data_IF_510568350920
#
_entry.id   IF_510568350920
#
_cell.length_a   1.000
_cell.length_b   1.000
_cell.length_c   1.000
_cell.angle_alpha   90.00
_cell.angle_beta   90.00
_cell.angle_gamma   90.00
#
_symmetry.space_group_name_H-M   'P 1'
#
loop_
_entity.id
_entity.type
_entity.pdbx_description
1 polymer ?
#
# COMPACT_ATOMS: atom_id res chain seq x y z
N UNK A 1 55.56 -50.03 13.54
CA UNK A 1 54.21 -50.64 13.67
C UNK A 1 53.51 -49.95 14.56
N UNK A 2 53.23 -48.77 14.91
CA UNK A 2 52.14 -48.19 15.64
C UNK A 2 51.23 -47.49 15.13
N UNK A 3 49.74 -47.53 15.34
CA UNK A 3 48.96 -47.11 14.65
C UNK A 3 48.51 -45.73 14.74
N UNK A 4 47.62 -44.79 13.95
CA UNK A 4 47.66 -43.54 13.75
C UNK A 4 46.29 -43.73 14.55
N UNK A 5 45.99 -42.36 15.10
CA UNK A 5 45.10 -41.79 15.98
C UNK A 5 43.71 -41.98 15.45
N UNK A 6 42.70 -42.65 15.91
CA UNK A 6 40.94 -41.95 15.54
C UNK A 6 40.49 -40.60 15.26
N UNK A 7 40.35 -40.11 13.95
CA UNK A 7 39.51 -38.99 13.86
C UNK A 7 37.99 -39.17 14.39
N UNK A 8 37.76 -38.52 15.49
CA UNK A 8 36.53 -38.35 15.43
C UNK A 8 35.45 -37.85 14.88
N UNK A 9 34.52 -38.40 14.71
CA UNK A 9 33.15 -38.23 13.66
C UNK A 9 32.78 -36.40 14.19
N UNK A 10 33.05 -35.43 13.74
CA UNK A 10 31.80 -34.73 14.07
C UNK A 10 30.72 -34.58 12.86
N UNK A 11 29.69 -35.05 13.93
CA UNK A 11 28.52 -35.10 13.63
C UNK A 11 27.72 -33.75 12.50
N UNK A 12 27.40 -33.38 11.36
CA UNK A 12 27.02 -32.25 10.51
C UNK A 12 26.34 -31.58 11.71
N UNK A 13 26.10 -30.82 12.11
CA UNK A 13 25.07 -29.59 13.28
C UNK A 13 23.60 -29.75 12.26
N UNK A 14 22.44 -29.80 13.07
CA UNK A 14 21.48 -29.98 12.70
C UNK A 14 20.84 -29.24 11.58
N UNK A 15 20.35 -29.61 10.36
CA UNK A 15 19.67 -28.51 9.70
C UNK A 15 18.30 -27.95 9.96
N UNK A 16 18.38 -26.19 9.73
CA UNK A 16 17.39 -25.86 10.66
C UNK A 16 16.58 -26.38 9.44
N UNK A 17 15.24 -26.72 10.69
CA UNK A 17 13.83 -27.08 9.92
C UNK A 17 13.58 -25.73 8.90
N UNK A 18 13.60 -26.25 7.34
CA UNK A 18 12.08 -25.05 6.56
C UNK A 18 11.53 -24.61 7.41
N UNK A 19 11.56 -23.06 7.16
CA UNK A 19 10.80 -22.40 8.06
C UNK A 19 8.72 -22.95 8.18
N UNK A 20 8.62 -23.17 9.14
CA UNK A 20 7.16 -23.61 9.38
C UNK A 20 6.35 -22.13 9.11
N UNK A 21 5.30 -22.90 7.75
CA UNK A 21 4.26 -22.03 7.63
C UNK A 21 4.06 -21.36 8.87
N UNK A 22 3.96 -19.99 8.45
CA UNK A 22 3.32 -18.81 9.62
C UNK A 22 1.77 -19.36 9.98
N UNK A 23 1.27 -18.92 11.13
CA UNK A 23 -0.12 -19.06 11.82
C UNK A 23 -0.75 -18.46 10.81
N UNK A 24 -1.90 -18.34 10.06
CA UNK A 24 -2.33 -17.17 9.38
C UNK A 24 -3.58 -16.36 10.97
N UNK A 25 -3.90 -15.30 10.39
CA UNK A 25 -4.43 -14.45 11.67
C UNK A 25 -5.86 -14.83 12.13
N UNK A 26 -6.61 -15.55 11.11
CA UNK A 26 -7.52 -16.17 11.44
C UNK A 26 -7.52 -17.57 12.22
N UNK A 27 -6.53 -17.91 12.04
CA UNK A 27 -5.57 -19.33 13.41
C UNK A 27 -5.38 -19.11 14.31
N UNK A 28 -4.73 -17.90 14.80
CA UNK A 28 -4.38 -17.09 16.24
C UNK A 28 -6.23 -16.63 16.77
N UNK A 29 -6.73 -16.09 15.98
CA UNK A 29 -7.92 -15.49 16.74
C UNK A 29 -9.06 -16.54 16.89
N UNK A 30 -8.60 -18.05 16.25
CA UNK A 30 -9.55 -19.18 16.70
C UNK A 30 -8.92 -19.87 17.60
N UNK A 31 -7.76 -20.08 17.89
CA UNK A 31 -7.14 -20.62 18.80
C UNK A 31 -7.09 -19.65 20.56
N UNK A 32 -6.83 -18.30 20.08
CA UNK A 32 -7.34 -17.33 21.60
C UNK A 32 -9.16 -17.24 21.66
N UNK A 33 -9.83 -17.71 20.63
CA UNK A 33 -11.17 -18.37 21.49
C UNK A 33 -11.67 -19.38 21.86
N UNK A 34 -10.56 -20.57 21.43
CA UNK A 34 -10.34 -21.93 21.95
C UNK A 34 -10.34 -21.86 23.33
N UNK A 35 -9.37 -21.39 23.77
CA UNK A 35 -8.55 -21.11 24.81
C UNK A 35 -9.05 -20.75 26.16
N UNK A 36 -9.57 -20.89 27.36
CA UNK A 36 -10.56 -20.47 28.12
C UNK A 36 -10.10 -19.55 29.08
N UNK A 37 -8.65 -19.39 28.85
CA UNK A 37 -7.89 -17.88 29.72
C UNK A 37 -7.93 -17.14 28.63
N UNK A 38 -8.06 -16.77 27.46
CA UNK A 38 -7.96 -15.88 26.86
C UNK A 38 -9.13 -15.66 26.07
N UNK A 39 -10.26 -15.93 25.93
CA UNK A 39 -11.64 -15.60 25.91
C UNK A 39 -11.80 -14.44 26.48
N UNK A 40 -11.71 -14.41 27.81
CA UNK A 40 -12.13 -12.85 28.28
C UNK A 40 -11.31 -11.77 28.09
N UNK A 41 -10.13 -11.63 27.62
CA UNK A 41 -9.45 -10.71 26.62
C UNK A 41 -9.73 -10.44 25.48
N UNK A 42 -10.03 -11.72 24.74
CA UNK A 42 -11.00 -11.58 23.46
C UNK A 42 -12.24 -10.55 23.30
N UNK A 43 -12.99 -11.62 24.08
CA UNK A 43 -14.25 -10.66 24.76
C UNK A 43 -14.48 -9.13 24.80
N UNK A 44 -13.76 -9.04 25.75
CA UNK A 44 -12.94 -7.85 26.32
C UNK A 44 -13.04 -6.63 25.34
N UNK A 45 -11.62 -7.40 24.62
CA UNK A 45 -10.82 -6.63 23.29
C UNK A 45 -12.06 -6.27 21.97
N UNK A 46 -12.89 -7.09 21.71
CA UNK A 46 -13.99 -7.10 20.89
C UNK A 46 -15.40 -6.31 21.26
N UNK A 47 -15.22 -6.18 22.87
CA UNK A 47 -15.99 -5.09 23.39
C UNK A 47 -15.50 -3.65 23.46
N UNK A 48 -14.49 -3.55 23.43
CA UNK A 48 -13.67 -2.20 23.21
C UNK A 48 -13.85 -1.83 22.13
N UNK A 49 -13.61 -2.66 21.27
CA UNK A 49 -13.34 -2.25 20.00
C UNK A 49 -14.67 -2.01 19.36
N UNK A 50 -15.79 -2.72 19.76
CA UNK A 50 -17.21 -2.55 19.30
C UNK A 50 -17.60 -0.45 20.24
N UNK A 51 -17.31 -0.09 21.10
CA UNK A 51 -17.16 0.88 21.88
C UNK A 51 -16.59 1.86 21.07
N UNK A 52 -15.51 1.93 20.31
CA UNK A 52 -14.58 2.57 19.92
C UNK A 52 -15.26 3.29 18.60
N UNK A 53 -15.61 1.87 17.70
CA UNK A 53 -16.20 2.65 16.55
C UNK A 53 -17.66 2.93 16.73
N UNK A 54 -18.36 2.68 17.57
CA UNK A 54 -19.36 3.36 17.91
C UNK A 54 -19.20 4.95 18.22
N UNK A 55 -18.31 4.85 19.20
CA UNK A 55 -17.40 6.22 19.21
C UNK A 55 -17.76 7.01 18.58
N UNK A 56 -16.70 6.72 17.25
CA UNK A 56 -16.53 7.03 15.79
C UNK A 56 -17.33 7.04 14.97
N UNK A 57 -18.80 6.47 14.80
CA UNK A 57 -19.68 5.80 14.06
C UNK A 57 -20.01 7.13 13.42
N UNK A 58 -19.92 8.72 13.63
CA UNK A 58 -20.16 9.80 12.56
C UNK A 58 -18.86 9.42 11.54
N UNK A 59 -17.79 9.54 11.81
CA UNK A 59 -16.25 9.29 11.09
C UNK A 59 -16.51 8.13 10.16
N UNK A 60 -16.95 6.81 10.59
CA UNK A 60 -17.38 5.56 9.59
C UNK A 60 -17.94 6.46 8.49
N UNK A 61 -19.37 7.43 8.80
CA UNK A 61 -20.07 7.36 8.06
C UNK A 61 -19.54 8.47 6.69
N UNK A 62 -18.32 9.30 7.82
CA UNK A 62 -18.23 10.56 6.60
C UNK A 62 -16.96 9.84 5.72
N UNK A 63 -16.00 8.89 6.02
CA UNK A 63 -15.18 7.41 5.20
C UNK A 63 -16.65 7.09 3.94
N UNK A 64 -17.29 6.26 4.65
CA UNK A 64 -18.27 6.26 4.08
C UNK A 64 -18.90 6.67 2.98
N UNK A 65 -19.56 7.79 3.26
CA UNK A 65 -20.22 9.26 2.46
C UNK A 65 -18.80 9.40 1.87
N UNK A 66 -17.62 10.15 1.39
CA UNK A 66 -16.76 10.17 1.15
C UNK A 66 -15.86 8.94 -0.12
N UNK A 67 -16.07 8.15 0.47
CA UNK A 67 -15.78 6.99 -1.04
C UNK A 67 -17.18 6.61 -1.77
N UNK A 68 -17.93 6.76 -1.01
CA UNK A 68 -19.14 6.46 -2.58
C UNK A 68 -19.09 8.09 -3.36
N UNK A 69 -19.33 8.94 -2.52
CA UNK A 69 -19.68 10.22 -3.65
C UNK A 69 -18.48 10.90 -3.98
N UNK A 70 -17.24 11.10 -3.51
CA UNK A 70 -16.28 11.28 -3.93
C UNK A 70 -15.56 10.44 -4.24
N UNK A 71 -15.39 10.45 -5.73
CA UNK A 71 -15.25 9.89 -6.81
C UNK A 71 -13.56 9.40 -7.05
N UNK A 72 -12.59 10.48 -6.11
CA UNK A 72 -11.31 10.48 -5.72
C UNK A 72 -11.05 10.07 -4.64
N UNK A 73 -11.58 9.22 -3.58
CA UNK A 73 -11.33 8.97 -2.52
C UNK A 73 -12.02 7.13 -2.75
N UNK A 74 -12.83 6.66 -3.73
CA UNK A 74 -13.12 5.15 -3.90
C UNK A 74 -11.72 4.43 -3.61
N UNK A 75 -10.70 4.59 -3.71
CA UNK A 75 -9.86 3.50 -3.28
C UNK A 75 -10.01 2.85 -1.78
N UNK A 76 -10.97 4.19 -1.00
CA UNK A 76 -10.84 4.13 0.62
C UNK A 76 -11.08 2.59 1.14
N UNK A 77 -12.28 2.54 -0.24
CA UNK A 77 -12.97 0.61 0.64
C UNK A 77 -11.69 -0.27 0.36
N UNK A 78 -10.78 -0.25 -0.34
CA UNK A 78 -9.81 -1.70 -0.42
C UNK A 78 -8.93 -0.81 0.52
N UNK A 79 -8.35 0.10 0.87
CA UNK A 79 -7.40 0.26 2.20
C UNK A 79 -7.24 -0.79 3.37
N UNK A 80 -8.73 -0.68 3.99
CA UNK A 80 -8.91 -1.64 5.19
C UNK A 80 -8.66 -3.03 4.71
N UNK A 81 -8.80 -3.65 3.87
CA UNK A 81 -8.53 -4.66 2.81
C UNK A 81 -7.80 -5.04 3.13
N UNK A 82 -6.46 -4.53 2.37
CA UNK A 82 -5.23 -4.56 2.31
C UNK A 82 -3.76 -4.56 3.71
N UNK A 83 -4.64 -3.64 4.39
CA UNK A 83 -4.44 -3.39 5.87
C UNK A 83 -4.29 -4.34 6.72
N UNK A 84 -5.03 -5.15 6.65
CA UNK A 84 -5.31 -6.69 6.87
C UNK A 84 -4.84 -7.59 6.85
N UNK A 85 -4.86 -7.80 5.08
CA UNK A 85 -3.90 -8.63 4.14
C UNK A 85 -2.37 -8.04 5.29
N UNK A 86 -2.02 -7.11 5.11
CA UNK A 86 -0.47 -6.60 5.65
C UNK A 86 -0.74 -7.20 7.05
N UNK A 87 -1.53 -7.00 7.45
CA UNK A 87 -1.35 -7.33 9.32
C UNK A 87 -1.31 -8.92 9.16
N UNK A 88 -1.88 -9.52 8.46
CA UNK A 88 -2.03 -11.15 8.37
C UNK A 88 -0.60 -11.48 7.99
N UNK A 89 0.43 -10.96 6.87
CA UNK A 89 1.50 -11.47 6.88
C UNK A 89 2.76 -10.89 7.77
N UNK A 90 2.19 -10.34 8.68
CA UNK A 90 3.19 -9.72 9.90
C UNK A 90 2.93 -11.17 11.07
N UNK A 91 1.64 -11.22 10.69
CA UNK A 91 1.26 -12.57 11.89
C UNK A 91 1.95 -13.82 11.24
N UNK A 92 1.81 -14.08 10.21
CA UNK A 92 2.41 -15.40 9.55
C UNK A 92 4.29 -15.43 10.37
N UNK A 93 5.06 -14.13 10.39
CA UNK A 93 6.07 -14.10 10.67
C UNK A 93 6.55 -15.01 12.48
N UNK A 94 5.26 -15.13 12.84
CA UNK A 94 5.15 -15.74 14.82
C UNK A 94 4.55 -14.62 15.50
N UNK A 95 4.39 -15.15 16.50
CA UNK A 95 4.24 -14.28 17.21
C UNK A 95 4.67 -12.80 17.89
N UNK A 96 4.23 -11.76 18.36
CA UNK A 96 4.97 -10.87 18.93
C UNK A 96 5.17 -10.80 20.34
N UNK A 97 6.30 -10.35 21.02
CA UNK A 97 6.39 -10.47 22.42
C UNK A 97 5.20 -9.38 23.08
N UNK A 98 4.50 -9.61 24.13
CA UNK A 98 3.18 -9.20 24.64
C UNK A 98 3.99 -8.65 25.56
N UNK A 99 4.43 -6.98 25.93
CA UNK A 99 5.15 -6.33 26.34
C UNK A 99 4.77 -4.29 26.55
N UNK A 100 4.78 -3.89 27.97
CA UNK A 100 4.95 -2.02 27.63
C UNK A 100 3.72 -1.78 26.58
N UNK A 101 2.73 -2.10 26.38
CA UNK A 101 1.51 -1.45 25.53
C UNK A 101 0.62 -0.62 26.57
N UNK A 102 0.45 -0.72 27.95
CA UNK A 102 -0.35 -0.22 28.50
C UNK A 102 -0.72 1.67 28.46
N UNK A 103 0.41 1.86 28.86
CA UNK A 103 0.78 3.22 28.52
C UNK A 103 0.49 4.07 27.40
N UNK A 104 1.62 3.64 26.74
CA UNK A 104 1.56 4.01 24.99
C UNK A 104 -0.06 3.74 24.25
N UNK A 105 -0.77 2.74 24.90
CA UNK A 105 -1.85 2.53 23.65
C UNK A 105 -2.82 3.30 24.93
N UNK A 106 -3.11 3.57 26.23
CA UNK A 106 -3.78 4.12 26.85
C UNK A 106 -3.34 5.81 26.88
N UNK A 107 -2.62 6.32 26.25
CA UNK A 107 -2.15 7.22 26.12
C UNK A 107 -2.93 7.67 24.63
N UNK A 108 -2.52 6.85 23.45
CA UNK A 108 -3.31 6.75 22.14
C UNK A 108 -4.52 6.84 22.16
N UNK A 109 -5.17 6.43 22.81
CA UNK A 109 -7.09 6.09 23.25
C UNK A 109 -7.08 7.54 24.05
N UNK A 110 -6.74 7.63 24.74
CA UNK A 110 -6.55 9.17 25.36
C UNK A 110 -7.13 10.10 24.46
N UNK A 111 -6.17 10.57 23.59
CA UNK A 111 -5.61 11.35 22.89
C UNK A 111 -7.12 11.15 21.84
N UNK A 112 -7.03 9.97 21.04
CA UNK A 112 -8.05 9.45 19.97
C UNK A 112 -9.78 9.85 20.29
N UNK A 113 -9.61 9.85 21.91
CA UNK A 113 -11.20 9.98 22.41
C UNK A 113 -11.25 11.84 22.62
N UNK A 114 -10.03 12.37 23.06
CA UNK A 114 -9.95 13.76 23.05
C UNK A 114 -10.19 14.62 22.08
N UNK A 115 -9.48 13.97 21.07
CA UNK A 115 -9.95 14.69 19.91
C UNK A 115 -11.55 14.32 19.10
N UNK A 116 -11.34 13.13 19.26
CA UNK A 116 -12.66 12.91 18.48
C UNK A 116 -13.82 13.95 19.51
N UNK A 117 -13.97 14.40 20.42
CA UNK A 117 -14.88 15.13 21.93
C UNK A 117 -14.51 16.54 21.18
N UNK A 118 -13.64 17.02 21.30
CA UNK A 118 -13.18 18.42 20.06
C UNK A 118 -13.53 18.18 18.54
N UNK A 119 -13.54 17.47 17.90
CA UNK A 119 -13.91 17.36 16.58
C UNK A 119 -16.00 17.25 16.52
N UNK A 120 -16.59 17.03 17.90
CA UNK A 120 -17.79 17.40 17.73
C UNK A 120 -18.27 18.84 17.47
N UNK A 121 -17.78 19.55 17.92
CA UNK A 121 -18.40 20.88 17.28
C UNK A 121 -17.79 21.85 16.50
N UNK A 122 -16.09 21.16 15.70
CA UNK A 122 -15.62 21.72 15.00
C UNK A 122 -15.77 21.48 13.61
N UNK A 123 -15.98 21.41 12.79
CA UNK A 123 -15.78 21.00 11.36
C UNK A 123 -14.68 20.57 10.94
N UNK A 124 -14.04 19.76 11.73
CA UNK A 124 -12.56 19.05 11.63
C UNK A 124 -12.81 17.97 11.15
N UNK A 125 -13.21 17.25 10.20
CA UNK A 125 -13.70 16.01 10.12
C UNK A 125 -12.13 15.05 9.85
N UNK A 126 -11.17 15.63 9.11
CA UNK A 126 -9.37 15.20 8.93
C UNK A 126 -9.33 14.50 10.39
N UNK A 127 -9.46 15.42 11.36
CA UNK A 127 -8.84 15.10 13.08
C UNK A 127 -9.32 14.21 13.31
N UNK A 128 -10.36 13.65 13.09
CA UNK A 128 -11.62 12.84 13.78
C UNK A 128 -11.01 11.39 12.85
N UNK A 129 -11.31 11.57 11.81
CA UNK A 129 -10.73 9.76 10.74
C UNK A 129 -9.08 9.94 11.49
N UNK A 130 -8.35 10.86 11.71
CA UNK A 130 -7.05 10.57 12.15
C UNK A 130 -6.57 10.13 13.21
N UNK A 131 -7.86 10.62 13.99
CA UNK A 131 -8.21 9.89 15.72
C UNK A 131 -8.58 8.23 15.61
N UNK A 132 -9.37 7.98 14.60
CA UNK A 132 -9.81 6.78 14.71
C UNK A 132 -8.72 6.05 14.48
N UNK A 133 -7.85 6.19 13.71
CA UNK A 133 -6.35 5.57 13.17
C UNK A 133 -5.67 5.15 14.36
N UNK A 134 -5.46 6.37 15.29
CA UNK A 134 -5.04 6.41 16.45
C UNK A 134 -6.08 5.50 17.72
N UNK A 135 -7.14 5.78 17.69
CA UNK A 135 -7.40 5.07 18.83
C UNK A 135 -7.69 3.18 18.42
N UNK A 136 -7.25 2.93 17.65
CA UNK A 136 -7.42 1.70 16.72
C UNK A 136 -5.82 1.40 16.93
N UNK A 137 -4.86 1.90 16.72
CA UNK A 137 -3.59 1.96 17.29
C UNK A 137 -3.17 1.81 18.83
N UNK A 138 -3.85 2.65 19.54
CA UNK A 138 -4.10 1.88 20.32
C UNK A 138 -4.39 1.66 21.42
N UNK A 139 -5.48 1.06 20.72
CA UNK A 139 -6.48 -0.53 21.67
C UNK A 139 -5.87 -1.40 21.26
N UNK A 140 -5.29 -1.76 19.83
CA UNK A 140 -4.32 -2.90 19.16
C UNK A 140 -2.93 -2.58 20.51
N UNK A 141 -2.16 -1.81 20.66
CA UNK A 141 -1.38 -1.00 21.74
C UNK A 141 -2.04 -1.97 22.70
N UNK A 142 -2.87 -1.62 23.56
CA UNK A 142 -3.52 -2.32 25.09
C UNK A 142 -3.31 -3.81 25.05
N UNK A 143 -3.80 -4.38 23.92
CA UNK A 143 -4.01 -5.73 23.51
C UNK A 143 -3.04 -6.53 23.52
N UNK A 144 -2.02 -6.19 22.79
CA UNK A 144 -0.91 -6.53 22.05
C UNK A 144 0.51 -6.49 22.10
N UNK A 145 0.55 -4.87 23.01
CA UNK A 145 1.91 -5.05 23.16
C UNK A 145 2.66 -3.49 22.61
N UNK A 146 3.36 -2.58 22.93
CA UNK A 146 3.87 -1.82 22.13
C UNK A 146 4.99 -2.53 21.62
N UNK A 147 5.85 -3.35 21.21
CA UNK A 147 6.51 -4.09 20.70
C UNK A 147 5.43 -4.91 19.92
N UNK A 148 4.23 -5.27 19.76
CA UNK A 148 3.37 -5.40 18.85
C UNK A 148 3.09 -4.50 17.53
N UNK A 149 2.44 -3.49 18.51
CA UNK A 149 2.47 -2.13 17.67
C UNK A 149 3.57 -1.91 16.80
N UNK A 150 4.75 -1.97 17.35
CA UNK A 150 5.84 -1.44 16.57
C UNK A 150 6.01 -2.42 15.27
N UNK A 151 5.84 -3.65 15.54
CA UNK A 151 5.98 -4.74 14.63
C UNK A 151 4.66 -4.75 13.38
N UNK A 152 3.24 -3.83 13.73
CA UNK A 152 2.43 -3.73 12.93
C UNK A 152 2.20 -2.55 12.59
N UNK A 153 3.42 -1.76 12.34
CA UNK A 153 2.95 -0.24 12.50
C UNK A 153 2.72 0.10 10.80
N UNK A 154 3.09 -0.97 10.26
CA UNK A 154 2.89 -0.39 8.62
C UNK A 154 1.25 -0.92 8.00
N UNK A 155 1.20 -1.89 9.06
CA UNK A 155 -0.56 -1.86 8.86
C UNK A 155 -1.54 -0.63 9.14
N UNK A 156 -1.49 -0.22 10.35
CA UNK A 156 -1.81 1.14 10.45
C UNK A 156 -1.13 2.47 10.02
N UNK A 157 -0.59 2.25 9.47
CA UNK A 157 0.39 3.66 8.64
C UNK A 157 -0.37 3.50 7.14
N UNK A 158 -1.08 2.29 6.60
CA UNK A 158 -1.82 2.01 5.61
C UNK A 158 -2.70 2.47 5.84
N UNK A 159 -3.80 2.79 6.59
CA UNK A 159 -5.01 2.92 6.68
C UNK A 159 -5.20 4.54 6.71
N UNK A 160 -3.61 5.27 6.75
CA UNK A 160 -4.25 6.82 6.25
C UNK A 160 -3.97 6.89 4.59
N UNK A 161 -4.20 5.94 4.09
CA UNK A 161 -4.53 5.72 2.96
C UNK A 161 -6.06 6.19 2.65
N UNK A 162 -6.58 5.82 3.26
CA UNK A 162 -8.14 6.23 3.44
C UNK A 162 -8.67 7.58 3.88
N UNK A 163 -7.33 8.09 4.48
CA UNK A 163 -7.94 9.08 4.75
C UNK A 163 -8.21 10.23 3.66
N UNK A 164 -9.62 11.20 3.64
CA UNK A 164 -9.69 12.55 2.74
C UNK A 164 -9.26 13.24 3.28
N UNK A 165 -8.07 14.00 2.27
CA UNK A 165 -7.56 15.49 3.07
C UNK A 165 -8.55 16.45 3.19
N UNK A 166 -8.42 17.16 3.77
CA UNK A 166 -9.06 18.51 3.70
C UNK A 166 -8.82 19.20 2.72
N UNK A 167 -9.90 19.71 2.07
CA UNK A 167 -10.29 20.80 1.13
C UNK A 167 -9.48 21.59 0.98
N UNK A 168 -8.66 22.44 1.66
CA UNK A 168 -7.71 23.12 1.95
C UNK A 168 -6.26 22.57 1.09
N UNK A 169 -6.06 21.78 2.01
CA UNK A 169 -4.95 20.71 1.80
C UNK A 169 -4.96 20.42 0.25
N UNK A 170 -5.99 19.54 -0.42
CA UNK A 170 -6.39 18.99 -0.96
C UNK A 170 -5.89 20.13 -2.51
N UNK A 171 -6.27 21.32 -2.48
CA UNK A 171 -6.08 22.41 -3.84
C UNK A 171 -5.44 23.19 -3.67
N UNK A 172 -4.20 23.12 -2.54
CA UNK A 172 -2.94 23.92 -2.56
C UNK A 172 -2.05 22.69 -3.06
N UNK A 173 -2.41 21.20 -3.27
CA UNK A 173 -1.38 20.38 -3.95
C UNK A 173 -1.76 20.19 -5.00
N UNK A 174 -3.40 19.62 -5.41
CA UNK A 174 -3.72 19.03 -6.90
C UNK A 174 -3.68 20.33 -7.83
N UNK A 175 -4.26 21.86 -7.56
CA UNK A 175 -3.92 23.06 -7.94
C UNK A 175 -2.07 23.25 -9.02
N UNK A 176 -1.60 22.86 -8.40
CA UNK A 176 -0.32 23.33 -9.10
C UNK A 176 0.44 21.95 -9.82
N UNK A 177 -0.63 20.93 -9.35
CA UNK A 177 -0.35 19.24 -10.50
C UNK A 177 -1.39 19.68 -11.63
N UNK A 178 -2.17 20.17 -11.70
CA UNK A 178 -3.42 19.94 -12.50
C UNK A 178 -3.16 21.45 -13.54
N UNK A 179 -2.36 22.58 -13.38
CA UNK A 179 -1.53 23.42 -14.14
C UNK A 179 -0.69 23.09 -14.83
N UNK A 180 0.30 22.13 -14.21
CA UNK A 180 1.60 21.62 -14.56
C UNK A 180 0.94 20.55 -15.93
N UNK A 181 -0.22 19.63 -15.59
CA UNK A 181 -0.55 18.68 -16.62
C UNK A 181 -0.79 19.41 -17.73
N UNK A 182 -1.63 20.39 -17.67
CA UNK A 182 -2.45 20.83 -18.39
C UNK A 182 -1.55 21.73 -19.58
N UNK A 183 -0.58 21.84 -19.05
CA UNK A 183 0.28 22.68 -19.78
C UNK A 183 1.27 21.70 -20.66
N UNK A 184 1.54 20.69 -19.91
CA UNK A 184 2.20 19.39 -20.73
C UNK A 184 1.48 18.72 -21.67
N UNK A 185 0.53 18.51 -21.50
CA UNK A 185 -0.71 17.73 -22.31
C UNK A 185 -0.73 19.07 -23.88
N UNK A 186 -1.31 19.95 -23.30
CA UNK A 186 -1.45 20.93 -24.39
C UNK A 186 0.02 21.03 -25.44
N UNK A 187 1.30 21.41 -25.00
CA UNK A 187 2.04 21.06 -25.26
C UNK A 187 2.29 19.99 -26.04
N UNK A 188 1.94 18.51 -25.27
CA UNK A 188 2.23 17.36 -26.27
C UNK A 188 1.26 17.56 -27.59
N UNK A 189 -0.07 18.05 -27.27
CA UNK A 189 -0.92 18.05 -28.46
C UNK A 189 -0.51 18.80 -29.49
N UNK A 190 -0.30 19.85 -29.21
CA UNK A 190 0.29 21.33 -30.10
C UNK A 190 1.24 20.77 -30.88
N UNK A 191 2.35 19.41 -30.43
CA UNK A 191 3.38 19.26 -31.13
C UNK A 191 3.15 17.82 -32.16
N UNK A 192 1.91 16.99 -31.77
CA UNK A 192 1.67 16.23 -32.76
C UNK A 192 0.39 16.42 -33.24
N UNK A 193 -0.02 17.92 -33.78
CA UNK A 193 -0.87 18.24 -34.43
C UNK A 193 -2.35 18.62 -34.36
N UNK A 194 -2.36 18.64 -33.25
CA UNK A 194 -4.13 18.91 -32.58
C UNK A 194 -3.40 20.20 -31.70
N UNK A 195 -3.87 21.52 -32.41
CA UNK A 195 -4.08 22.92 -31.67
C UNK A 195 -4.82 23.17 -30.70
N UNK A 196 -4.02 23.50 -29.55
CA UNK A 196 -4.94 23.43 -28.39
C UNK A 196 -4.50 24.78 -27.39
N UNK A 197 -5.26 25.62 -27.16
CA UNK A 197 -5.42 26.74 -26.51
C UNK A 197 -5.55 26.76 -25.00
N UNK A 198 -4.65 26.86 -23.98
CA UNK A 198 -4.74 26.07 -22.85
C UNK A 198 -4.50 27.15 -21.83
N UNK A 199 -5.43 27.94 -21.54
CA UNK A 199 -5.89 29.03 -20.25
C UNK A 199 -5.79 28.54 -19.01
N UNK A 200 -4.91 28.31 -18.06
CA UNK A 200 -5.16 27.62 -16.61
C UNK A 200 -5.30 26.24 -17.12
N UNK A 201 -6.46 25.61 -16.14
CA UNK A 201 -6.98 24.29 -16.51
C UNK A 201 -7.63 24.13 -17.64
N UNK A 202 -8.21 25.48 -18.22
CA UNK A 202 -9.27 25.23 -19.44
C UNK A 202 -8.61 24.84 -20.41
N UNK A 203 -8.79 23.86 -21.33
CA UNK A 203 -8.71 23.47 -22.79
C UNK A 203 -9.22 23.80 -23.87
N UNK A 204 -8.95 24.94 -25.26
CA UNK A 204 -10.06 24.81 -25.61
C UNK A 204 -9.35 24.31 -27.48
N UNK A 205 -10.15 23.50 -27.47
CA UNK A 205 -9.85 22.26 -28.88
C UNK A 205 -10.37 23.08 -30.30
N UNK A 206 -10.14 22.74 -31.35
CA UNK A 206 -10.57 23.29 -32.75
C UNK A 206 -12.14 22.59 -33.02
N UNK A 207 -12.99 23.45 -33.37
CA UNK A 207 -14.31 23.68 -33.15
C UNK A 207 -15.32 24.01 -32.04
N UNK A 208 -14.08 24.95 -31.08
CA UNK A 208 -15.18 25.43 -29.78
C UNK A 208 -15.10 24.50 -28.79
N UNK A 209 -14.68 22.98 -28.88
CA UNK A 209 -15.27 22.30 -28.15
C UNK A 209 -13.84 22.53 -26.99
N UNK A 210 -14.82 22.36 -25.57
CA UNK A 210 -14.06 23.01 -24.53
C UNK A 210 -13.74 21.57 -23.15
N UNK A 211 -12.62 21.58 -23.33
CA UNK A 211 -12.31 20.69 -22.19
C UNK A 211 -11.50 20.95 -20.53
N UNK A 212 -12.51 20.78 -19.11
CA UNK A 212 -11.83 21.27 -17.90
C UNK A 212 -10.84 20.11 -17.47
N UNK A 213 -9.65 20.47 -17.49
CA UNK A 213 -8.56 19.46 -16.99
C UNK A 213 -9.39 18.93 -15.24
N UNK A 214 -9.31 19.76 -14.86
CA UNK A 214 -10.26 19.60 -13.16
C UNK A 214 -11.20 19.15 -13.04
N UNK A 215 -12.41 18.76 -13.92
CA UNK A 215 -13.34 18.38 -13.73
C UNK A 215 -13.41 17.12 -14.84
N UNK A 216 -12.37 17.02 -16.03
CA UNK A 216 -12.41 15.60 -17.00
C UNK A 216 -11.40 15.04 -16.45
N UNK A 217 -10.72 15.01 -15.57
CA UNK A 217 -9.25 14.28 -14.99
C UNK A 217 -9.69 14.71 -13.77
N UNK A 218 -9.64 13.29 -13.25
CA UNK A 218 -10.02 13.05 -11.67
C UNK A 218 -8.20 12.66 -11.17
N UNK A 219 -6.83 13.80 -12.05
CA UNK A 219 -5.84 13.22 -11.78
C UNK A 219 -5.02 13.30 -10.41
N UNK A 220 -6.11 13.28 -9.22
CA UNK A 220 -5.75 13.46 -7.76
C UNK A 220 -5.95 11.48 -7.25
N UNK A 221 -7.30 11.30 -8.10
CA UNK A 221 -7.37 10.09 -7.61
C UNK A 221 -6.56 9.54 -8.33
N UNK A 222 -5.93 9.04 -9.59
CA UNK A 222 -5.11 8.05 -9.91
C UNK A 222 -4.16 8.42 -8.59
N UNK A 223 -3.61 9.69 -8.48
CA UNK A 223 -2.09 9.94 -8.07
C UNK A 223 -2.41 9.27 -6.64
N UNK A 224 -3.36 9.39 -5.71
CA UNK A 224 -3.21 8.76 -4.38
C UNK A 224 -3.74 7.25 -4.21
N UNK A 225 -4.34 6.75 -5.30
CA UNK A 225 -4.73 5.28 -5.20
C UNK A 225 -3.63 4.96 -5.67
N UNK A 226 -2.74 5.47 -6.90
CA UNK A 226 -1.29 5.16 -7.37
C UNK A 226 -0.04 5.34 -6.00
N UNK A 227 -0.20 6.09 -5.32
CA UNK A 227 0.58 6.17 -4.49
C UNK A 227 0.42 4.93 -2.86
N UNK A 228 -0.64 4.99 -2.85
CA UNK A 228 -0.82 3.65 -1.73
C UNK A 228 -0.91 2.48 -2.65
N UNK A 229 -0.93 2.20 -3.73
CA UNK A 229 -0.47 1.07 -4.70
C UNK A 229 0.89 0.48 -4.55
N UNK A 230 1.90 1.78 -5.27
CA UNK A 230 3.39 2.05 -4.82
C UNK A 230 3.58 1.80 -3.56
N UNK A 231 3.41 2.18 -2.76
CA UNK A 231 3.54 2.17 -1.42
C UNK A 231 2.83 0.57 -0.81
N UNK A 232 2.04 0.02 -1.37
CA UNK A 232 2.08 -1.40 -0.82
C UNK A 232 3.02 -2.40 -1.53
N UNK A 233 3.00 -1.62 -2.83
CA UNK A 233 3.75 -3.09 -3.78
C UNK A 233 5.96 -2.34 -3.21
N UNK A 234 6.21 -1.25 -2.91
CA UNK A 234 7.48 -0.97 -1.92
C UNK A 234 7.16 -1.95 -0.72
N UNK A 235 6.26 -2.21 0.46
CA UNK A 235 6.43 -2.89 1.41
C UNK A 235 6.58 -4.02 1.11
N UNK A 236 5.92 -4.86 -0.12
CA UNK A 236 6.01 -6.26 0.04
C UNK A 236 6.99 -6.69 -0.76
N UNK A 237 8.30 -5.99 -1.31
CA UNK A 237 9.61 -6.30 -2.33
C UNK A 237 10.67 -6.61 -0.96
N UNK A 238 11.14 -6.89 -0.93
CA UNK A 238 12.38 -7.64 -0.25
C UNK A 238 13.41 -6.55 -0.52
N UNK A 239 13.53 -5.76 -1.31
CA UNK A 239 14.92 -4.80 -1.94
C UNK A 239 14.89 -4.09 -0.44
N UNK A 240 15.99 -3.35 -0.41
CA UNK A 240 16.35 -2.25 0.78
C UNK A 240 15.74 -0.73 0.90
N UNK A 241 15.51 -0.67 1.84
CA UNK A 241 15.16 0.63 2.13
C UNK A 241 15.13 2.01 1.02
N UNK A 242 15.89 1.84 0.56
CA UNK A 242 16.21 2.68 -0.61
C UNK A 242 15.48 2.65 -1.58
N UNK A 243 15.89 1.59 -2.14
CA UNK A 243 14.71 0.99 -3.38
C UNK A 243 13.39 1.11 -3.06
N UNK A 244 12.92 1.05 -1.92
CA UNK A 244 11.59 1.02 -1.22
C UNK A 244 11.09 2.74 -1.75
N UNK A 245 11.89 3.76 -0.65
CA UNK A 245 12.01 4.88 -0.94
C UNK A 245 11.77 6.05 -2.59
N UNK A 246 12.62 5.17 -3.51
CA UNK A 246 12.87 5.82 -5.17
C UNK A 246 10.94 5.18 -5.55
N UNK A 247 10.69 4.10 -5.15
CA UNK A 247 9.67 3.19 -5.98
C UNK A 247 8.38 4.42 -5.33
N UNK A 248 7.98 4.68 -3.89
CA UNK A 248 7.20 5.28 -3.87
C UNK A 248 7.26 6.99 -4.10
N UNK A 249 8.58 7.36 -4.14
CA UNK A 249 8.82 8.59 -4.76
C UNK A 249 7.76 8.58 -6.07
N UNK A 250 8.84 7.84 -7.16
CA UNK A 250 8.21 7.86 -8.13
C UNK A 250 7.29 7.37 -8.51
N UNK A 251 6.20 7.29 -7.45
CA UNK A 251 4.90 7.17 -7.86
C UNK A 251 4.00 8.47 -8.15
N UNK A 252 4.69 9.68 -8.09
CA UNK A 252 4.33 11.42 -8.23
C UNK A 252 4.44 11.47 -9.50
N UNK A 253 5.61 11.20 -10.08
CA UNK A 253 5.66 11.61 -11.47
C UNK A 253 4.96 10.53 -12.49
N UNK A 254 5.02 9.06 -12.05
CA UNK A 254 4.36 8.61 -12.63
C UNK A 254 2.93 8.24 -12.92
N UNK A 255 2.17 8.82 -12.08
CA UNK A 255 0.98 9.08 -12.01
C UNK A 255 1.11 10.41 -12.42
N UNK A 256 1.53 11.75 -12.78
CA UNK A 256 1.59 12.73 -13.59
C UNK A 256 1.46 12.63 -15.18
N UNK A 257 2.64 11.59 -15.45
CA UNK A 257 2.58 10.93 -16.75
C UNK A 257 1.55 10.00 -17.13
N UNK A 258 0.89 9.48 -16.65
CA UNK A 258 -0.39 8.88 -16.61
C UNK A 258 -1.54 9.30 -16.93
N UNK A 259 -1.76 10.67 -15.95
CA UNK A 259 -2.25 11.82 -15.99
C UNK A 259 -2.30 12.67 -17.76
N UNK A 260 -1.25 13.33 -18.15
CA UNK A 260 -0.74 13.91 -18.75
C UNK A 260 -1.45 12.84 -20.08
N UNK A 261 -0.61 11.29 -20.65
CA UNK A 261 -1.46 10.77 -21.47
C UNK A 261 -2.72 11.00 -21.77
N UNK A 262 -3.55 10.46 -20.64
CA UNK A 262 -5.03 10.85 -20.14
C UNK A 262 -5.37 11.93 -20.83
N UNK A 263 -4.83 13.36 -20.49
CA UNK A 263 -5.70 14.43 -20.85
C UNK A 263 -5.04 14.38 -22.28
N UNK A 264 -4.13 14.18 -23.22
CA UNK A 264 -4.13 13.87 -24.23
C UNK A 264 -4.88 13.06 -25.38
N UNK A 265 -5.16 11.75 -24.44
CA UNK A 265 -6.17 11.06 -25.13
C UNK A 265 -7.65 11.38 -25.30
N UNK A 266 -8.28 12.01 -24.15
CA UNK A 266 -9.30 12.57 -23.83
C UNK A 266 -9.17 13.76 -25.13
N UNK A 267 -8.52 14.55 -25.07
CA UNK A 267 -8.54 15.86 -25.99
C UNK A 267 -8.43 15.10 -28.00
N UNK A 268 -7.95 13.92 -27.86
CA UNK A 268 -7.97 13.35 -29.86
C UNK A 268 -9.61 12.93 -29.36
N UNK A 269 -9.90 12.02 -28.75
CA UNK A 269 -11.25 11.33 -28.28
C UNK A 269 -12.26 12.31 -28.62
N UNK A 270 -12.25 13.46 -28.07
CA UNK A 270 -13.19 14.89 -28.10
C UNK A 270 -13.20 15.21 -29.58
N UNK A 271 -11.77 15.73 -30.29
CA UNK A 271 -11.95 16.22 -31.27
C UNK A 271 -12.18 15.27 -32.34
N UNK A 272 -11.42 14.00 -32.88
CA UNK A 272 -11.68 13.69 -33.59
C UNK A 272 -12.69 12.06 -33.26
N UNK A 273 -13.45 12.12 -32.48
CA UNK A 273 -14.30 11.14 -32.84
C UNK A 273 -15.75 11.54 -31.67
N UNK A 274 -15.93 12.16 -30.40
CA UNK A 274 -17.09 12.84 -29.98
C UNK A 274 -16.84 13.43 -28.56
N UNK A 275 -17.30 14.46 -27.90
CA UNK A 275 -17.08 15.49 -26.98
C UNK A 275 -17.71 14.26 -26.03
N UNK A 276 -19.12 13.56 -26.15
CA UNK A 276 -19.71 13.06 -25.42
C UNK A 276 -19.06 11.95 -24.66
N UNK A 277 -17.75 11.07 -25.46
CA UNK A 277 -17.12 10.02 -24.64
C UNK A 277 -15.72 10.52 -24.28
N UNK A 278 -15.72 12.07 -23.41
CA UNK A 278 -15.18 12.31 -22.00
C UNK A 278 -16.01 12.23 -21.14
N UNK A 279 -16.85 11.24 -21.13
CA UNK A 279 -17.96 11.34 -19.91
C UNK A 279 -18.39 10.09 -19.63
N UNK A 280 -19.25 9.23 -18.69
CA UNK A 280 -19.56 8.15 -18.41
C UNK A 280 -18.98 6.73 -18.31
N UNK A 281 -18.90 6.03 -18.93
CA UNK A 281 -18.23 4.66 -19.18
C UNK A 281 -17.22 5.02 -19.45
N UNK A 282 -17.01 5.16 -20.37
CA UNK A 282 -15.78 5.57 -21.43
C UNK A 282 -14.35 6.60 -20.70
N UNK A 283 -14.65 7.16 -19.57
CA UNK A 283 -14.32 8.06 -18.93
C UNK A 283 -13.39 6.76 -17.62
N UNK A 284 -14.38 5.97 -17.44
CA UNK A 284 -13.91 4.91 -16.23
C UNK A 284 -13.14 4.21 -16.98
N UNK A 285 -13.50 3.55 -18.18
CA UNK A 285 -12.57 2.32 -18.69
C UNK A 285 -11.03 3.57 -19.19
N UNK A 286 -11.09 4.76 -19.40
CA UNK A 286 -9.58 5.34 -19.99
C UNK A 286 -9.16 5.76 -18.29
N UNK A 287 -9.88 5.40 -17.48
CA UNK A 287 -8.65 5.77 -15.88
C UNK A 287 -8.73 4.23 -14.96
N UNK A 288 -9.04 2.99 -15.53
CA UNK A 288 -8.57 2.25 -15.66
C UNK A 288 -7.16 1.68 -16.34
N UNK A 289 -7.29 1.87 -17.65
CA UNK A 289 -6.33 1.91 -18.60
C UNK A 289 -5.49 2.65 -18.31
N UNK A 290 -5.74 4.13 -17.86
CA UNK A 290 -4.27 4.74 -17.69
C UNK A 290 -3.70 4.39 -16.23
N UNK A 291 -4.62 3.50 -14.87
CA UNK A 291 -4.07 3.14 -14.09
C UNK A 291 -2.85 1.81 -14.31
N UNK A 292 -3.37 0.97 -15.44
CA UNK A 292 -2.64 -0.38 -15.96
C UNK A 292 -1.32 0.81 -16.64
N UNK A 293 -1.46 1.64 -17.43
CA UNK A 293 -0.16 1.97 -17.71
C UNK A 293 0.93 2.78 -17.00
N UNK A 294 0.23 3.30 -15.60
CA UNK A 294 1.34 3.54 -14.32
C UNK A 294 1.97 2.38 -14.18
N UNK A 295 0.88 1.19 -13.72
CA UNK A 295 1.63 0.26 -13.36
C UNK A 295 2.60 -0.15 -14.29
N UNK A 296 2.57 -0.11 -15.33
CA UNK A 296 3.47 -0.46 -16.15
C UNK A 296 5.07 0.30 -16.27
N UNK A 297 4.53 1.48 -16.38
CA UNK A 297 5.43 2.44 -15.79
C UNK A 297 6.68 1.86 -14.78
N UNK A 298 5.82 2.22 -13.47
CA UNK A 298 6.31 1.35 -12.26
C UNK A 298 6.92 -0.24 -12.10
N UNK A 299 6.62 -0.70 -13.03
CA UNK A 299 6.88 -2.00 -13.01
C UNK A 299 8.20 -1.96 -14.03
N UNK A 300 8.45 -1.21 -15.12
CA UNK A 300 9.17 -0.55 -16.00
C UNK A 300 10.45 -0.17 -15.67
N UNK A 301 10.40 0.83 -14.31
CA UNK A 301 11.15 1.20 -13.48
C UNK A 301 11.57 0.30 -12.37
N UNK A 302 11.53 -0.86 -11.92
CA UNK A 302 11.15 -1.46 -11.03
C UNK A 302 12.57 -2.68 -11.55
N UNK A 303 12.20 -2.40 -12.68
CA UNK A 303 13.01 -3.58 -13.93
C UNK A 303 14.62 -2.97 -13.65
N UNK A 304 14.40 -1.53 -14.60
CA UNK A 304 15.69 -0.93 -14.62
C UNK A 304 16.18 -1.00 -13.18
N UNK A 305 16.12 -0.57 -12.05
CA UNK A 305 16.55 -0.42 -11.10
C UNK A 305 17.10 -1.87 -10.75
N UNK A 306 16.26 -2.83 -11.07
CA UNK A 306 17.06 -4.18 -11.22
C UNK A 306 18.46 -4.34 -11.65
N UNK A 307 18.04 -4.05 -12.97
CA UNK A 307 19.43 -4.24 -13.53
C UNK A 307 20.64 -3.12 -13.21
N UNK A 308 20.47 -2.28 -12.53
CA UNK A 308 21.47 -1.47 -12.39
C UNK A 308 21.89 -1.65 -11.15
N UNK A 309 20.89 -1.84 -10.23
CA UNK A 309 21.47 -2.77 -8.71
C UNK A 309 22.42 -3.79 -8.83
N UNK A 310 23.71 -3.95 -8.77
CA UNK A 310 24.12 -5.50 -8.65
C UNK A 310 23.39 -6.17 -7.52
N UNK A 311 23.27 -7.37 -8.17
CA UNK A 311 22.51 -8.41 -6.85
C UNK A 311 23.83 -8.33 -5.97
N UNK A 312 23.60 -7.76 -4.89
CA UNK A 312 24.85 -7.66 -3.51
C UNK A 312 24.92 -9.29 -3.39
N UNK A 313 26.01 -9.41 -4.43
CA UNK A 313 26.88 -11.11 -3.49
C UNK A 313 27.03 -10.64 -2.31
N UNK A 314 26.49 -11.10 -1.46
CA UNK A 314 25.85 -11.80 -0.21
C UNK A 314 27.22 -11.27 0.71
N UNK A 315 26.71 -10.61 1.96
CA UNK A 315 27.37 -10.25 2.52
C UNK A 315 27.73 -11.93 3.73
N UNK A 316 28.80 -12.70 3.64
CA UNK A 316 29.39 -13.81 3.48
C UNK A 316 28.64 -14.24 4.98
N UNK A 317 27.25 -15.20 4.47
CA UNK A 317 27.11 -16.17 5.98
C UNK A 317 27.86 -17.70 4.78
N UNK A 318 28.51 -18.64 5.70
CA UNK A 318 29.34 -19.53 5.66
C UNK A 318 27.71 -20.84 4.96
N UNK A 319 27.17 -20.55 4.23
CA UNK A 319 26.33 -21.68 3.64
C UNK A 319 25.95 -22.01 2.09
N UNK A 320 27.49 -21.45 1.54
CA UNK A 320 27.27 -21.58 0.09
C UNK A 320 28.63 -22.72 -0.41
N UNK A 321 29.34 -23.52 0.74
CA UNK A 321 30.19 -24.50 -0.03
C UNK A 321 29.72 -25.62 0.35
N UNK A 322 28.57 -26.15 0.22
CA UNK A 322 27.59 -27.43 0.55
C UNK A 322 27.51 -27.84 -0.94
N UNK A 323 27.00 -26.61 -2.01
CA UNK A 323 26.54 -27.01 -3.40
C UNK A 323 27.37 -27.90 -4.92
N UNK A 324 28.78 -28.02 -4.57
CA UNK A 324 29.72 -28.46 -5.33
C UNK A 324 30.39 -29.80 -4.60
N UNK A 325 29.69 -30.64 -3.89
CA UNK A 325 30.20 -31.79 -3.82
C UNK A 325 29.40 -32.99 -3.79
N UNK A 326 29.81 -33.86 -5.20
CA UNK A 326 29.38 -35.43 -5.32
C UNK A 326 27.71 -35.40 -6.25
N UNK A 327 27.61 -35.54 -7.80
CA UNK A 327 27.32 -36.33 -7.89
C UNK A 327 28.03 -37.60 -7.99
N UNK A 328 27.12 -38.63 -7.05
CA UNK A 328 27.47 -39.91 -7.29
C UNK A 328 26.28 -40.80 -8.32
N UNK A 329 26.94 -41.40 -9.22
CA UNK A 329 26.07 -42.52 -10.51
C UNK A 329 25.44 -43.26 -9.70
N UNK A 330 24.19 -43.73 -10.07
CA UNK A 330 23.78 -44.50 -9.49
C UNK A 330 23.69 -45.85 -10.24
N UNK A 331 24.41 -47.44 -9.61
CA UNK A 331 24.32 -48.22 -9.97
C UNK A 331 23.31 -48.83 -11.43
N UNK A 332 23.95 -49.10 -12.36
CA UNK A 332 22.93 -49.96 -13.46
C UNK A 332 22.16 -51.03 -13.23
N UNK A 333 20.98 -51.48 -13.16
CA UNK A 333 20.57 -52.65 -13.36
C UNK A 333 21.35 -53.80 -13.68
N UNK A 334 21.07 -54.75 -13.13
CA UNK A 334 22.15 -56.37 -13.37
C UNK A 334 20.42 -56.93 -14.38
N UNK A 335 21.24 -57.19 -15.45
CA UNK A 335 20.57 -58.22 -16.63
C UNK A 335 20.36 -59.77 -16.06
N UNK A 336 19.55 -60.62 -15.82
CA UNK A 336 19.68 -61.44 -15.66
C UNK A 336 19.96 -62.89 -16.21
N UNK A 337 20.72 -63.65 -15.82
CA UNK A 337 21.24 -64.68 -16.72
C UNK A 337 20.70 -65.90 -15.33
#
# INVERSE_FOLDING_TARGET
>A
MTPKPDVAGTSPPPEEPAGRPGIPLWDLVRGAFEDPSRRVTVLGGAACLGLLLLLFRDTLWDFYYSWTTDENYSHGFLVPLLSLYFANQVAAKGPAPVRGGAILGGLLLAAAILVRLVAIPLPLAFLGELALIAGLAGLFAVLAGSAALRRYWFPFFFLLFMVPLPIALYTRVASPLQLMASQMASAVMNLTGLPVLCEGNHMTLPGGVQMFVAEACSGMRQMTGFLALATAVAYLTTKPGWYRAVVVLAALPIALTANVARIVLTGYVMHYVNPQYASGAYHTLEGILMMGFGLLLLNSLCVLMDQLTPRAEGVGFPGRAMLNMNLVPLPAPKEAS
#
